data_IF_358211796888
#
_entry.id   IF_358211796888
#
_cell.length_a   1.000
_cell.length_b   1.000
_cell.length_c   1.000
_cell.angle_alpha   90.00
_cell.angle_beta   90.00
_cell.angle_gamma   90.00
#
_symmetry.space_group_name_H-M   'P 1'
#
loop_
_entity.id
_entity.type
_entity.pdbx_description
1 polymer ?
#
# COMPACT_ATOMS: atom_id res chain seq x y z
N UNK A 1 6.53 -38.50 -36.02
CA UNK A 1 7.31 -37.91 -35.19
C UNK A 1 6.73 -36.83 -34.57
N UNK A 2 6.21 -37.27 -33.14
CA UNK A 2 5.47 -36.29 -31.91
C UNK A 2 5.59 -35.63 -31.73
N UNK A 3 5.10 -34.35 -31.23
CA UNK A 3 5.40 -32.92 -30.92
C UNK A 3 5.06 -32.80 -28.73
N UNK A 4 6.40 -33.05 -28.78
CA UNK A 4 6.41 -32.68 -27.01
C UNK A 4 5.88 -31.19 -26.52
N UNK A 5 4.38 -31.52 -26.24
CA UNK A 5 4.17 -30.09 -25.61
C UNK A 5 3.71 -30.38 -23.92
N UNK A 6 4.77 -29.54 -23.35
CA UNK A 6 4.74 -29.55 -21.94
C UNK A 6 3.28 -29.58 -21.13
N UNK A 7 2.37 -29.05 -22.07
CA UNK A 7 0.67 -29.03 -21.28
C UNK A 7 0.48 -29.85 -21.61
N UNK A 8 0.48 -30.91 -22.28
CA UNK A 8 -0.07 -32.08 -23.18
C UNK A 8 0.34 -33.00 -22.82
N UNK A 9 1.56 -33.18 -21.80
CA UNK A 9 2.25 -34.51 -21.18
C UNK A 9 1.40 -34.82 -19.98
N UNK A 10 1.33 -36.73 -20.34
CA UNK A 10 0.30 -37.38 -19.93
C UNK A 10 0.44 -37.31 -17.95
N UNK A 11 2.15 -37.39 -17.59
CA UNK A 11 2.07 -37.53 -16.78
C UNK A 11 2.10 -35.98 -15.29
N UNK A 12 1.63 -35.08 -16.22
CA UNK A 12 1.65 -33.53 -15.59
C UNK A 12 -0.21 -33.96 -15.10
N UNK A 13 -0.93 -34.75 -16.19
CA UNK A 13 -2.39 -34.74 -16.34
C UNK A 13 -2.91 -35.28 -15.25
N UNK A 14 -1.73 -36.29 -14.69
CA UNK A 14 -2.59 -37.67 -13.48
C UNK A 14 -2.69 -36.89 -11.64
N UNK A 15 -3.83 -37.16 -11.62
CA UNK A 15 -4.65 -36.88 -10.65
C UNK A 15 -3.42 -37.43 -9.19
N UNK A 16 -3.06 -37.90 -9.29
CA UNK A 16 -2.50 -38.66 -7.82
C UNK A 16 -0.95 -38.18 -8.25
N UNK A 17 -0.02 -37.81 -9.22
CA UNK A 17 0.97 -36.92 -9.47
C UNK A 17 0.44 -35.60 -8.98
N UNK A 18 -0.50 -35.36 -9.05
CA UNK A 18 -0.58 -33.31 -8.80
C UNK A 18 -0.73 -33.44 -7.01
N UNK A 19 -1.59 -34.43 -6.61
CA UNK A 19 -1.59 -34.35 -5.48
C UNK A 19 0.04 -34.65 -4.67
N UNK A 20 0.47 -35.77 -5.11
CA UNK A 20 2.04 -36.15 -4.29
C UNK A 20 2.76 -34.41 -4.29
N UNK A 21 2.87 -33.69 -5.96
CA UNK A 21 3.65 -32.67 -6.24
C UNK A 21 2.99 -31.77 -5.35
N UNK A 22 1.56 -31.38 -4.92
CA UNK A 22 1.53 -30.29 -3.87
C UNK A 22 1.61 -30.47 -2.35
N UNK A 23 2.02 -31.75 -1.93
CA UNK A 23 1.82 -32.23 -0.64
C UNK A 23 3.90 -31.70 -0.73
N UNK A 24 4.11 -32.50 -1.17
CA UNK A 24 5.68 -32.47 -1.41
C UNK A 24 6.20 -30.25 -1.65
N UNK A 25 5.53 -29.43 -2.57
CA UNK A 25 5.67 -28.47 -2.59
C UNK A 25 5.18 -27.70 -1.19
N UNK A 26 3.90 -28.30 -0.23
CA UNK A 26 3.87 -28.04 0.84
C UNK A 26 5.23 -28.32 2.16
N UNK A 27 5.82 -29.28 1.63
CA UNK A 27 6.39 -29.85 2.58
C UNK A 27 7.94 -29.45 2.69
N UNK A 28 8.22 -28.53 1.41
CA UNK A 28 9.71 -28.13 0.87
C UNK A 28 9.53 -27.11 1.59
N UNK A 29 8.30 -25.89 1.43
CA UNK A 29 7.79 -24.63 2.25
C UNK A 29 8.56 -25.07 3.60
N UNK A 30 7.59 -25.45 4.58
CA UNK A 30 7.44 -25.72 5.94
C UNK A 30 9.26 -25.94 6.06
N UNK A 31 10.22 -27.12 5.40
CA UNK A 31 11.60 -26.95 5.68
C UNK A 31 12.20 -25.66 5.83
N UNK A 32 12.20 -25.08 4.60
CA UNK A 32 12.70 -23.82 4.25
C UNK A 32 12.35 -22.43 5.23
N UNK A 33 10.87 -22.63 5.60
CA UNK A 33 10.71 -21.26 6.62
C UNK A 33 11.56 -22.21 8.27
N UNK A 34 11.83 -22.88 8.31
CA UNK A 34 12.14 -23.69 9.96
C UNK A 34 13.51 -23.50 9.95
N UNK A 35 14.40 -23.41 8.39
CA UNK A 35 16.00 -23.12 8.17
C UNK A 35 16.19 -21.54 8.55
N UNK A 36 15.16 -20.96 7.74
CA UNK A 36 15.25 -19.12 8.15
C UNK A 36 15.22 -18.69 8.89
N UNK A 37 14.31 -19.37 10.12
CA UNK A 37 14.26 -19.23 11.60
C UNK A 37 15.42 -19.41 12.32
N UNK A 38 16.25 -20.46 12.13
CA UNK A 38 17.27 -20.60 12.83
C UNK A 38 18.80 -19.90 12.09
N UNK A 39 18.17 -19.38 11.13
CA UNK A 39 19.49 -17.99 10.32
C UNK A 39 19.60 -16.92 10.97
N UNK A 40 18.47 -16.23 11.89
CA UNK A 40 18.34 -15.43 12.16
C UNK A 40 19.68 -14.89 13.48
N UNK A 41 20.58 -14.08 13.40
CA UNK A 41 21.55 -14.32 14.60
C UNK A 41 20.92 -13.27 15.67
N UNK A 42 20.36 -14.24 16.46
CA UNK A 42 19.95 -13.52 17.86
C UNK A 42 20.80 -12.95 18.30
N UNK A 43 21.27 -11.69 18.26
CA UNK A 43 21.21 -10.08 18.79
C UNK A 43 20.70 -9.86 20.44
N UNK A 44 21.08 -11.08 21.12
CA UNK A 44 20.45 -11.11 22.53
C UNK A 44 21.14 -9.90 23.44
N UNK A 45 20.68 -8.87 23.29
CA UNK A 45 21.34 -7.41 23.58
C UNK A 45 21.35 -7.62 25.05
N UNK A 46 22.67 -8.20 25.59
CA UNK A 46 22.82 -8.24 27.36
C UNK A 46 23.31 -6.99 27.74
N UNK A 47 22.10 -6.47 28.32
CA UNK A 47 22.30 -5.43 29.14
C UNK A 47 22.79 -6.00 30.45
N UNK A 48 23.59 -5.43 31.22
CA UNK A 48 23.82 -5.91 32.42
C UNK A 48 23.35 -5.29 33.53
N UNK A 49 22.44 -5.98 34.42
CA UNK A 49 21.92 -5.81 35.23
C UNK A 49 21.68 -4.12 35.66
N UNK A 50 23.00 -4.06 35.98
CA UNK A 50 23.73 -2.73 36.45
C UNK A 50 23.06 -1.55 35.66
N UNK A 51 22.73 -2.06 34.65
CA UNK A 51 22.21 -0.04 33.39
C UNK A 51 21.10 0.33 33.67
N UNK A 52 20.49 -1.03 34.21
CA UNK A 52 18.81 -1.11 34.28
C UNK A 52 18.58 -0.46 35.84
N UNK A 53 18.87 -0.66 36.59
CA UNK A 53 19.11 -0.26 38.29
C UNK A 53 19.20 1.24 38.14
N UNK A 54 20.37 1.59 37.53
CA UNK A 54 20.84 2.96 36.98
C UNK A 54 19.78 3.89 35.88
N UNK A 55 19.08 3.52 35.40
CA UNK A 55 17.84 4.04 34.61
C UNK A 55 17.09 3.81 35.26
N UNK A 56 16.28 3.37 36.42
CA UNK A 56 15.18 2.92 36.95
C UNK A 56 15.26 4.31 38.41
N UNK A 57 16.62 4.59 38.95
CA UNK A 57 16.93 5.43 39.96
C UNK A 57 16.36 6.79 39.10
N UNK A 58 17.39 7.05 38.23
CA UNK A 58 16.88 8.69 37.43
C UNK A 58 15.98 8.25 37.11
N UNK A 59 14.91 7.92 36.51
CA UNK A 59 13.35 7.99 36.28
C UNK A 59 12.76 7.84 37.44
N UNK A 60 13.19 7.38 38.84
CA UNK A 60 12.13 7.64 40.00
C UNK A 60 12.44 9.27 40.63
N UNK A 61 13.68 9.45 40.61
CA UNK A 61 14.35 11.08 41.09
C UNK A 61 13.24 11.84 40.37
N UNK A 62 13.80 12.13 38.60
CA UNK A 62 12.81 12.64 37.66
C UNK A 62 10.86 13.10 38.28
N UNK A 63 10.60 11.91 38.59
CA UNK A 63 9.35 11.40 38.60
C UNK A 63 9.19 12.74 40.27
N UNK A 64 9.56 12.08 40.84
CA UNK A 64 9.46 12.69 42.27
C UNK A 64 9.78 14.59 42.30
N UNK A 65 10.92 14.88 41.54
CA UNK A 65 10.95 16.43 40.65
C UNK A 65 9.62 17.11 40.38
N UNK A 66 9.11 16.52 39.48
CA UNK A 66 8.03 17.07 38.61
C UNK A 66 6.71 17.19 39.37
N UNK A 67 6.81 15.98 40.97
CA UNK A 67 5.76 16.34 41.37
C UNK A 67 5.67 17.08 42.67
N UNK A 68 6.68 17.56 42.94
CA UNK A 68 6.66 18.62 43.86
C UNK A 68 6.11 19.79 43.31
N UNK A 69 6.57 19.99 41.95
CA UNK A 69 6.36 21.54 41.18
C UNK A 69 4.93 21.84 40.86
N UNK A 70 4.37 20.48 40.69
CA UNK A 70 3.17 20.96 40.79
C UNK A 70 1.94 21.38 41.62
N UNK A 71 2.18 20.42 42.67
CA UNK A 71 1.67 20.69 44.20
C UNK A 71 2.09 21.89 44.89
N UNK A 72 2.92 22.77 44.58
CA UNK A 72 3.03 24.05 45.23
C UNK A 72 2.84 25.25 44.24
N UNK A 73 2.27 24.62 42.42
CA UNK A 73 1.67 25.89 41.79
C UNK A 73 0.30 25.68 41.91
N UNK A 74 -0.07 24.69 42.71
CA UNK A 74 -1.78 25.17 43.36
C UNK A 74 -2.14 25.11 44.27
N UNK A 75 -1.50 25.97 45.24
CA UNK A 75 -2.40 26.61 46.53
C UNK A 75 -1.88 27.93 46.55
N UNK A 76 -2.16 28.70 45.49
CA UNK A 76 -2.35 29.74 45.18
C UNK A 76 -3.17 30.42 44.73
N UNK A 77 -4.50 30.65 44.51
CA UNK A 77 -5.31 31.95 44.11
C UNK A 77 -6.83 31.11 44.17
N UNK A 78 -7.30 32.22 45.13
CA UNK A 78 -8.78 32.42 45.25
C UNK A 78 -9.89 32.86 44.03
N UNK A 79 -10.04 32.56 42.84
CA UNK A 79 -11.05 32.65 42.05
C UNK A 79 -12.26 32.48 42.38
N UNK A 80 -13.39 33.27 41.89
CA UNK A 80 -14.98 33.45 41.99
C UNK A 80 -15.23 31.92 41.34
N UNK A 81 -16.05 31.43 41.43
CA UNK A 81 -16.85 30.21 41.45
C UNK A 81 -16.87 29.89 39.33
N UNK A 82 -16.24 28.87 39.16
CA UNK A 82 -16.82 28.70 37.25
C UNK A 82 -17.90 28.44 36.85
N UNK A 83 -18.86 29.23 35.90
CA UNK A 83 -19.34 28.22 35.45
C UNK A 83 -19.38 27.28 34.78
N UNK A 84 -20.60 26.53 34.77
CA UNK A 84 -19.81 24.99 33.97
C UNK A 84 -19.77 25.35 32.63
N UNK A 85 -18.04 24.66 32.02
CA UNK A 85 -18.05 25.12 30.49
C UNK A 85 -19.36 24.39 29.49
N UNK A 86 -20.12 25.32 29.05
CA UNK A 86 -21.02 25.36 27.94
C UNK A 86 -20.26 24.13 27.47
N UNK A 87 -20.19 23.19 26.66
CA UNK A 87 -19.77 22.47 25.73
C UNK A 87 -19.25 23.21 25.04
N UNK A 88 -18.16 23.82 24.04
CA UNK A 88 -18.23 24.23 22.91
C UNK A 88 -19.08 23.21 21.61
N UNK A 89 -20.17 23.07 20.60
CA UNK A 89 -20.63 22.52 20.00
C UNK A 89 -19.44 21.16 19.17
N UNK A 90 -18.79 19.96 19.99
CA UNK A 90 -18.41 19.16 19.01
C UNK A 90 -18.68 19.33 17.44
N UNK A 91 -17.67 19.72 17.13
CA UNK A 91 -17.51 19.98 15.61
C UNK A 91 -17.53 18.50 14.80
N UNK A 92 -18.83 17.87 15.10
CA UNK A 92 -19.70 17.10 14.76
C UNK A 92 -19.80 17.39 12.65
N UNK A 93 -18.45 16.45 12.48
CA UNK A 93 -18.39 16.83 10.59
C UNK A 93 -16.85 16.72 10.64
N UNK A 94 -16.95 16.12 9.20
CA UNK A 94 -15.52 16.29 8.48
C UNK A 94 -15.55 17.02 8.04
N UNK A 95 -14.28 17.82 7.78
CA UNK A 95 -13.83 19.25 7.60
C UNK A 95 -13.59 18.80 5.72
N UNK A 96 -14.23 19.07 4.85
CA UNK A 96 -14.47 18.66 3.68
C UNK A 96 -13.35 19.45 2.79
N UNK A 97 -13.23 20.39 2.93
CA UNK A 97 -11.99 21.34 2.52
C UNK A 97 -10.56 21.35 2.94
N UNK A 98 -10.47 20.67 4.07
CA UNK A 98 -9.03 19.87 4.95
C UNK A 98 -9.72 17.99 5.22
N UNK A 99 -9.56 17.44 3.82
CA UNK A 99 -10.50 15.82 3.89
C UNK A 99 -9.40 15.13 4.58
N UNK A 100 -8.02 15.65 4.56
CA UNK A 100 -6.67 14.98 5.16
C UNK A 100 -6.41 14.59 6.65
N UNK A 101 -7.06 16.24 7.17
CA UNK A 101 -7.00 16.54 8.43
C UNK A 101 -6.85 15.26 9.56
N UNK A 102 -6.33 15.10 10.42
CA UNK A 102 -6.55 13.92 11.71
C UNK A 102 -6.72 12.49 10.82
N UNK A 103 -6.29 12.34 9.35
CA UNK A 103 -5.37 11.40 8.92
C UNK A 103 -4.30 10.50 8.93
N UNK A 104 -3.85 9.73 8.58
CA UNK A 104 -2.28 9.58 8.29
C UNK A 104 -1.99 10.19 7.23
N UNK A 105 -2.34 10.40 6.32
CA UNK A 105 -2.41 11.48 4.89
C UNK A 105 -2.03 12.46 5.64
N UNK A 106 -2.39 13.12 6.65
CA UNK A 106 -2.17 14.84 6.78
C UNK A 106 -1.38 15.54 6.59
N UNK A 107 0.41 14.69 6.45
CA UNK A 107 1.76 14.86 6.48
C UNK A 107 2.11 14.64 5.37
N UNK A 108 1.47 13.59 4.27
CA UNK A 108 1.83 12.76 3.15
C UNK A 108 1.70 14.21 1.91
N UNK A 109 2.82 14.03 1.08
CA UNK A 109 2.83 14.87 -0.42
C UNK A 109 1.88 14.58 -1.39
N UNK A 110 1.34 15.29 -2.09
CA UNK A 110 0.28 14.83 -3.10
C UNK A 110 0.90 14.32 -4.36
N UNK A 111 -0.03 13.38 -5.07
CA UNK A 111 0.52 12.40 -6.15
C UNK A 111 1.79 12.05 -5.94
N UNK A 112 2.78 11.95 -7.31
CA UNK A 112 3.59 11.50 -7.21
C UNK A 112 4.99 12.45 -6.60
N UNK A 113 4.83 13.37 -6.13
CA UNK A 113 5.69 13.75 -5.14
C UNK A 113 6.09 13.28 -3.50
N UNK A 114 4.95 12.85 -3.72
CA UNK A 114 5.48 11.48 -2.57
C UNK A 114 6.06 10.32 -2.69
N UNK A 115 6.32 9.51 -3.68
CA UNK A 115 7.09 8.76 -4.13
C UNK A 115 8.70 9.42 -4.01
N UNK A 116 9.46 8.47 -3.30
CA UNK A 116 10.80 8.52 -3.43
C UNK A 116 11.41 7.37 -4.46
N UNK A 117 12.13 8.23 -5.64
CA UNK A 117 12.44 7.52 -6.41
C UNK A 117 14.03 8.28 -6.50
N UNK A 118 15.11 7.03 -6.51
CA UNK A 118 16.60 7.46 -6.33
C UNK A 118 17.34 7.34 -7.50
N UNK A 119 18.40 8.69 -7.40
CA UNK A 119 18.99 8.69 -8.55
C UNK A 119 18.94 7.26 -9.50
N UNK A 120 19.23 7.22 -10.57
CA UNK A 120 19.50 6.13 -11.26
C UNK A 120 21.04 6.07 -11.53
N UNK A 121 21.37 3.74 -10.48
CA UNK A 121 22.35 3.57 -10.83
C UNK A 121 22.80 2.77 -11.75
N UNK A 122 23.82 1.78 -11.94
CA UNK A 122 24.10 1.29 -12.71
C UNK A 122 24.14 -0.61 -12.16
N UNK A 123 22.83 -1.14 -12.91
CA UNK A 123 22.30 -2.17 -12.03
C UNK A 123 22.01 -3.69 -13.29
N UNK A 124 22.89 -4.53 -12.96
CA UNK A 124 23.14 -5.79 -14.08
C UNK A 124 23.73 -4.86 -15.16
N UNK A 125 22.77 -5.54 -15.93
CA UNK A 125 23.30 -4.75 -17.26
C UNK A 125 22.72 -3.38 -18.10
N UNK A 126 22.59 -2.69 -16.89
CA UNK A 126 21.67 -1.48 -17.41
C UNK A 126 22.70 -0.38 -16.91
N UNK A 127 22.65 0.50 -17.67
CA UNK A 127 23.55 2.05 -17.43
C UNK A 127 22.46 3.17 -16.14
N UNK A 128 23.18 3.99 -15.80
CA UNK A 128 22.64 4.95 -14.66
C UNK A 128 21.78 5.43 -15.74
N UNK A 129 21.77 5.81 -16.65
CA UNK A 129 21.00 6.46 -17.62
C UNK A 129 19.23 5.58 -18.01
N UNK A 130 19.82 4.39 -18.44
CA UNK A 130 18.69 3.62 -18.32
C UNK A 130 17.93 3.06 -17.34
N UNK A 131 18.53 3.24 -16.30
CA UNK A 131 17.57 2.47 -15.30
C UNK A 131 16.69 4.27 -14.52
N UNK A 132 17.44 5.35 -14.90
CA UNK A 132 16.50 6.79 -14.80
C UNK A 132 15.43 6.64 -15.96
N UNK A 133 15.72 6.39 -16.60
CA UNK A 133 14.76 6.06 -18.06
C UNK A 133 13.32 5.03 -18.02
N UNK A 134 14.27 4.16 -16.81
CA UNK A 134 13.16 2.95 -17.00
C UNK A 134 12.57 3.69 -15.37
N UNK A 135 13.03 4.49 -14.42
CA UNK A 135 12.54 5.05 -13.27
C UNK A 135 11.08 5.80 -13.91
N UNK A 136 11.84 6.63 -14.84
CA UNK A 136 10.63 7.77 -15.31
C UNK A 136 9.07 6.92 -15.82
N UNK A 137 9.48 5.98 -16.68
CA UNK A 137 8.17 5.10 -17.53
C UNK A 137 7.82 4.41 -16.33
N UNK A 138 8.18 4.24 -14.77
CA UNK A 138 7.32 3.38 -13.80
C UNK A 138 6.63 4.63 -13.31
N UNK A 139 7.01 5.52 -13.16
CA UNK A 139 5.86 6.66 -12.29
C UNK A 139 5.00 7.55 -13.41
N UNK A 140 5.42 7.25 -14.88
CA UNK A 140 4.25 7.32 -15.75
C UNK A 140 3.58 6.20 -15.70
N UNK A 141 3.82 5.35 -15.54
CA UNK A 141 2.51 4.23 -15.46
C UNK A 141 1.67 4.11 -13.65
N UNK A 142 2.63 4.27 -12.57
CA UNK A 142 2.00 4.81 -11.93
C UNK A 142 0.62 5.90 -12.19
N UNK A 143 1.10 7.17 -12.30
CA UNK A 143 0.50 7.91 -12.69
C UNK A 143 -0.85 7.98 -13.52
N UNK A 144 -0.72 7.23 -14.65
CA UNK A 144 -1.82 6.96 -15.35
C UNK A 144 -2.81 5.65 -15.11
N UNK A 145 -1.84 5.07 -14.16
CA UNK A 145 -2.99 3.76 -13.35
C UNK A 145 -3.68 4.70 -12.12
N UNK A 146 -3.09 5.43 -11.37
CA UNK A 146 -3.36 5.59 -9.67
C UNK A 146 -4.17 7.27 -9.70
N UNK A 147 -3.72 8.19 -10.36
CA UNK A 147 -3.50 9.18 -10.68
C UNK A 147 -4.48 10.03 -12.00
N UNK A 148 -4.65 9.20 -13.01
CA UNK A 148 -5.16 9.71 -14.34
C UNK A 148 -6.69 9.68 -14.19
N UNK A 149 -7.08 10.60 -14.72
CA UNK A 149 -8.16 10.96 -14.60
C UNK A 149 -9.03 10.06 -15.41
N UNK A 150 -8.53 9.62 -16.72
CA UNK A 150 -9.32 8.03 -17.48
C UNK A 150 -9.19 7.15 -16.99
N UNK A 151 -8.33 6.84 -16.05
CA UNK A 151 -8.64 5.25 -15.38
C UNK A 151 -9.59 5.40 -14.19
N UNK A 152 -9.14 6.75 -13.09
CA UNK A 152 -10.32 7.05 -12.23
C UNK A 152 -11.83 6.82 -12.10
N UNK A 153 -12.13 7.68 -13.34
CA UNK A 153 -13.45 7.87 -13.79
C UNK A 153 -13.99 7.78 -14.79
N UNK A 154 -13.37 7.15 -15.83
CA UNK A 154 -13.75 7.06 -17.35
C UNK A 154 -13.61 5.18 -16.89
N UNK A 155 -12.64 4.54 -16.21
CA UNK A 155 -12.30 3.27 -15.82
C UNK A 155 -11.65 3.43 -17.29
N UNK A 156 -11.19 3.81 -18.15
CA UNK A 156 -10.31 3.63 -19.48
C UNK A 156 -8.72 3.58 -18.78
N UNK A 157 -8.14 2.13 -19.44
CA UNK A 157 -6.65 2.43 -19.18
C UNK A 157 -5.73 2.75 -20.50
N UNK A 158 -6.71 3.17 -21.19
CA UNK A 158 -5.23 3.20 -22.46
C UNK A 158 -4.28 4.08 -22.20
N UNK A 159 -3.82 4.98 -21.64
CA UNK A 159 -3.31 5.94 -20.91
C UNK A 159 -1.75 4.53 -20.65
N UNK A 160 -2.39 3.70 -19.59
CA UNK A 160 -1.36 2.71 -19.32
C UNK A 160 -1.07 2.01 -20.47
N UNK A 161 -1.67 1.61 -20.94
CA UNK A 161 -1.48 0.64 -22.05
C UNK A 161 -0.38 0.84 -23.16
N UNK A 162 -0.54 2.11 -23.45
CA UNK A 162 0.56 2.38 -24.17
C UNK A 162 1.90 2.84 -23.83
N UNK A 163 2.22 2.48 -22.40
CA UNK A 163 3.52 2.65 -21.46
C UNK A 163 4.13 1.11 -21.67
N UNK A 164 3.48 0.12 -22.12
CA UNK A 164 3.96 -1.30 -21.68
C UNK A 164 3.94 -1.67 -23.49
N UNK A 165 5.29 -2.85 -23.24
CA UNK A 165 5.43 -3.08 -24.18
C UNK A 165 4.31 -4.13 -25.47
N UNK A 166 4.61 -4.47 -26.50
CA UNK A 166 3.68 -5.01 -27.44
C UNK A 166 3.23 -5.92 -26.75
N UNK A 167 3.70 -7.04 -26.30
CA UNK A 167 2.75 -8.46 -26.14
C UNK A 167 2.30 -8.19 -24.78
N UNK A 168 2.73 -7.44 -23.54
CA UNK A 168 1.99 -7.29 -22.65
C UNK A 168 0.92 -6.32 -22.46
N UNK A 169 0.82 -5.23 -23.91
CA UNK A 169 -0.28 -4.45 -24.01
C UNK A 169 -1.49 -5.19 -24.69
N UNK A 170 -0.99 -6.04 -25.77
CA UNK A 170 -1.63 -6.78 -26.75
C UNK A 170 -2.81 -7.96 -25.41
N UNK A 171 -1.76 -8.38 -24.37
CA UNK A 171 -2.26 -9.36 -23.07
C UNK A 171 -3.48 -9.05 -22.47
N UNK A 172 -3.16 -7.95 -22.11
CA UNK A 172 -4.10 -6.80 -20.80
C UNK A 172 -5.40 -6.11 -21.82
N UNK A 173 -5.22 -5.63 -23.05
CA UNK A 173 -5.82 -4.86 -23.87
C UNK A 173 -7.10 -4.69 -23.23
N UNK A 174 -8.22 -5.87 -23.63
CA UNK A 174 -9.39 -6.61 -23.55
C UNK A 174 -9.67 -6.02 -21.76
N UNK A 175 -8.71 -6.38 -20.77
CA UNK A 175 -8.59 -6.19 -19.62
C UNK A 175 -9.07 -4.99 -19.12
N UNK A 176 -8.39 -4.10 -19.65
CA UNK A 176 -7.94 -2.32 -19.01
C UNK A 176 -9.16 -1.76 -20.63
N UNK A 177 -9.29 -1.81 -21.00
CA UNK A 177 -10.89 -1.31 -21.54
C UNK A 177 -12.38 -1.52 -22.09
N UNK A 178 -12.25 -2.82 -20.90
CA UNK A 178 -13.48 -3.40 -20.94
C UNK A 178 -14.13 -2.99 -19.62
N UNK A 179 -15.58 -3.03 -18.66
CA UNK A 179 -16.04 -2.25 -17.79
C UNK A 179 -15.07 -2.58 -16.16
N UNK A 180 -15.72 -2.06 -15.28
CA UNK A 180 -15.34 -2.32 -14.15
C UNK A 180 -15.21 -3.34 -13.56
N UNK A 181 -14.17 -4.80 -13.39
CA UNK A 181 -14.28 -5.72 -12.84
C UNK A 181 -13.00 -5.33 -11.76
N UNK A 182 -13.30 -6.79 -10.94
CA UNK A 182 -12.31 -7.01 -9.79
C UNK A 182 -10.95 -7.27 -10.44
N UNK A 183 -10.52 -8.22 -11.71
CA UNK A 183 -9.15 -8.19 -11.87
C UNK A 183 -8.58 -6.89 -12.39
N UNK A 184 -9.46 -6.00 -13.02
CA UNK A 184 -8.82 -4.74 -13.40
C UNK A 184 -8.39 -3.69 -12.45
N UNK A 185 -9.02 -4.07 -11.60
CA UNK A 185 -8.48 -3.36 -10.46
C UNK A 185 -6.86 -3.52 -9.93
N UNK A 186 -6.59 -4.25 -10.34
CA UNK A 186 -5.23 -4.99 -9.63
C UNK A 186 -4.28 -3.96 -10.64
N UNK A 187 -4.11 -3.52 -11.79
CA UNK A 187 -3.75 -2.20 -12.44
C UNK A 187 -4.74 -1.06 -12.77
N UNK A 188 -5.56 -0.80 -12.43
CA UNK A 188 -5.86 0.65 -12.30
C UNK A 188 -6.82 0.46 -10.60
N UNK A 189 -6.91 2.25 -10.67
CA UNK A 189 -7.73 2.82 -9.49
C UNK A 189 -9.09 3.13 -9.90
N UNK A 190 -10.29 2.16 -9.49
CA UNK A 190 -11.61 2.95 -10.64
C UNK A 190 -12.11 3.39 -9.61
N UNK A 191 -12.96 4.35 -9.28
CA UNK A 191 -13.69 5.45 -8.87
C UNK A 191 -15.18 4.91 -9.15
N UNK A 192 -15.80 4.26 -7.48
CA UNK A 192 -17.36 4.27 -7.66
C UNK A 192 -18.15 5.45 -8.15
N UNK A 193 -19.35 5.46 -7.43
CA UNK A 193 -20.53 6.32 -7.92
C UNK A 193 -20.22 8.03 -6.70
N UNK A 194 -19.42 7.69 -5.91
CA UNK A 194 -19.38 8.72 -4.94
C UNK A 194 -18.23 9.59 -5.46
N UNK A 195 -18.41 10.90 -5.54
CA UNK A 195 -17.42 12.10 -5.91
C UNK A 195 -15.99 11.79 -5.28
N UNK A 196 -15.05 12.32 -5.57
CA UNK A 196 -13.72 12.49 -5.60
C UNK A 196 -13.65 13.81 -5.03
N UNK A 197 -13.00 14.11 -3.92
CA UNK A 197 -13.01 15.66 -2.99
C UNK A 197 -12.02 16.68 -4.13
N UNK A 198 -12.37 17.55 -4.31
CA UNK A 198 -11.18 18.83 -5.16
C UNK A 198 -9.93 18.66 -4.51
N UNK A 199 -9.36 18.20 -3.32
CA UNK A 199 -8.19 17.70 -2.69
C UNK A 199 -7.41 16.75 -4.04
N UNK A 200 -6.32 16.59 -4.08
CA UNK A 200 -5.88 15.66 -5.24
C UNK A 200 -5.22 14.47 -4.17
N UNK A 201 -5.38 13.19 -4.90
CA UNK A 201 -4.75 11.77 -3.97
C UNK A 201 -3.46 12.21 -3.44
N UNK A 202 -3.16 12.25 -1.94
CA UNK A 202 -1.95 11.91 -1.64
C UNK A 202 -1.11 10.77 -1.06
N UNK A 203 0.16 10.80 -1.32
CA UNK A 203 0.79 9.44 -2.07
C UNK A 203 2.44 9.30 -0.59
N UNK A 204 2.68 8.21 -0.32
CA UNK A 204 3.95 8.39 0.12
C UNK A 204 4.54 7.21 0.00
N UNK A 205 5.77 6.44 -0.40
CA UNK A 205 6.46 5.20 -0.63
C UNK A 205 7.78 5.65 -1.20
N UNK A 206 8.37 4.38 -1.70
CA UNK A 206 9.47 4.51 -2.60
C UNK A 206 9.75 3.66 -4.04
N UNK A 207 10.34 3.99 -4.59
CA UNK A 207 10.71 2.98 -6.03
C UNK A 207 11.96 2.26 -5.62
N UNK A 208 12.28 1.04 -5.62
CA UNK A 208 13.80 0.46 -5.42
C UNK A 208 13.85 -0.55 -7.10
N UNK A 209 15.17 -0.72 -7.08
CA UNK A 209 15.32 -1.15 -8.36
C UNK A 209 16.45 -2.68 -8.18
N UNK A 210 16.32 -3.28 -8.57
CA UNK A 210 17.31 -4.81 -8.55
C UNK A 210 17.59 -5.19 -10.25
N UNK A 211 18.21 -6.06 -10.12
CA UNK A 211 18.58 -6.58 -11.23
C UNK A 211 17.63 -7.85 -11.71
N UNK A 212 16.75 -8.15 -12.61
CA UNK A 212 15.97 -9.16 -12.94
C UNK A 212 16.79 -10.63 -13.85
N UNK A 213 16.39 -11.19 -14.29
CA UNK A 213 16.97 -12.08 -15.06
C UNK A 213 17.78 -11.58 -16.53
N UNK A 214 18.50 -12.18 -17.49
CA UNK A 214 19.75 -11.64 -18.15
C UNK A 214 18.77 -10.96 -19.38
N UNK A 215 18.98 -9.59 -19.06
CA UNK A 215 18.29 -8.60 -20.24
C UNK A 215 17.27 -7.56 -19.26
N UNK A 216 16.59 -8.35 -18.39
CA UNK A 216 15.87 -8.01 -17.13
C UNK A 216 16.09 -6.69 -16.51
N UNK A 217 15.40 -5.82 -15.66
CA UNK A 217 15.08 -4.78 -14.56
C UNK A 217 13.98 -4.82 -13.76
N UNK A 218 14.13 -5.14 -12.82
CA UNK A 218 12.94 -4.72 -12.01
C UNK A 218 12.49 -3.66 -10.84
N UNK A 219 12.24 -2.92 -11.34
CA UNK A 219 11.52 -2.02 -10.47
C UNK A 219 10.70 -2.23 -9.19
N UNK A 220 10.66 -2.58 -8.27
CA UNK A 220 9.87 -2.81 -7.04
C UNK A 220 9.27 -0.92 -6.45
N UNK A 221 7.62 -1.29 -6.83
CA UNK A 221 7.01 0.00 -6.49
C UNK A 221 6.58 0.03 -5.03
N UNK A 222 6.53 0.23 -3.89
CA UNK A 222 5.90 -0.12 -2.67
C UNK A 222 5.17 1.61 -2.19
N UNK A 223 3.67 1.74 -2.12
CA UNK A 223 3.46 2.94 -1.86
C UNK A 223 1.57 2.56 -1.13
N UNK A 224 1.59 3.76 -0.47
CA UNK A 224 0.60 4.01 -0.59
C UNK A 224 -0.70 5.13 -0.90
N UNK A 225 -1.51 4.94 -1.18
CA UNK A 225 -1.96 6.33 -1.71
C UNK A 225 -3.12 6.23 -1.05
N UNK A 226 -3.76 7.46 -0.49
CA UNK A 226 -4.91 8.26 0.23
C UNK A 226 -5.87 9.10 -0.78
N UNK A 227 -7.43 8.49 -0.66
CA UNK A 227 -8.23 9.51 -1.97
C UNK A 227 -8.95 9.99 -0.98
N UNK A 228 -9.51 11.22 -1.26
CA UNK A 228 -10.14 11.83 -0.12
C UNK A 228 -11.98 12.09 -1.04
N UNK A 229 -13.07 11.51 -0.53
CA UNK A 229 -14.05 11.66 -1.31
C UNK A 229 -14.91 13.11 -0.32
N UNK A 230 -15.76 13.32 -1.33
CA UNK A 230 -16.93 14.14 -0.67
C UNK A 230 -17.99 13.23 0.12
N UNK A 231 -18.70 14.22 0.53
CA UNK A 231 -19.48 13.77 1.53
C UNK A 231 -20.90 14.63 1.98
N UNK A 232 -21.90 14.11 2.29
CA UNK A 232 -23.06 14.84 2.45
C UNK A 232 -22.99 15.12 4.11
N UNK A 233 -23.82 16.13 4.60
CA UNK A 233 -23.75 16.81 5.63
C UNK A 233 -24.38 14.84 7.24
N UNK A 234 -23.78 14.81 7.57
CA UNK A 234 -24.44 13.59 8.20
C UNK A 234 -23.73 12.05 7.45
N UNK A 235 -23.59 12.15 6.35
CA UNK A 235 -22.91 10.88 5.75
C UNK A 235 -21.63 10.42 6.33
N UNK A 236 -20.69 10.67 6.97
CA UNK A 236 -19.36 10.57 7.21
C UNK A 236 -19.17 11.00 9.03
N UNK A 237 -18.93 10.04 9.47
CA UNK A 237 -19.07 10.54 11.26
C UNK A 237 -17.46 10.74 11.68
N UNK A 238 -16.23 10.51 10.57
CA UNK A 238 -15.09 10.46 11.34
C UNK A 238 -13.90 11.13 9.25
N UNK A 239 -13.00 11.45 9.85
CA UNK A 239 -12.36 11.85 8.83
C UNK A 239 -11.69 11.03 8.28
N UNK A 240 -11.48 9.16 8.42
CA UNK A 240 -10.66 7.84 7.93
C UNK A 240 -12.53 7.71 6.84
N UNK A 241 -13.54 7.85 7.31
CA UNK A 241 -14.89 7.46 6.57
C UNK A 241 -14.98 7.81 5.12
N UNK A 242 -14.11 9.07 4.62
CA UNK A 242 -13.93 9.57 3.64
C UNK A 242 -12.64 9.54 2.75
N UNK A 243 -11.49 8.77 3.84
CA UNK A 243 -10.30 8.75 3.18
C UNK A 243 -10.20 6.94 3.06
N UNK A 244 -10.47 6.20 2.14
CA UNK A 244 -9.95 5.48 1.80
C UNK A 244 -8.15 4.94 1.49
N UNK A 245 -7.36 4.50 2.21
CA UNK A 245 -5.93 3.93 2.25
C UNK A 245 -5.71 2.34 1.14
N UNK A 246 -5.08 3.09 -0.38
CA UNK A 246 -4.60 1.31 -0.76
C UNK A 246 -2.51 1.15 -0.53
N UNK A 247 -2.35 0.16 0.15
CA UNK A 247 -1.31 0.03 -0.36
C UNK A 247 -1.32 -0.89 -1.26
N UNK A 248 0.00 -0.27 -2.14
CA UNK A 248 0.54 -1.50 -3.63
C UNK A 248 1.76 -1.53 -2.78
N UNK A 249 2.38 -3.08 -3.15
CA UNK A 249 3.24 -3.64 -3.70
C UNK A 249 3.68 -4.06 -5.33
N UNK A 250 4.33 -3.55 -6.44
CA UNK A 250 4.44 -3.87 -7.50
C UNK A 250 5.96 -3.94 -7.97
N UNK A 251 5.76 -4.91 -8.71
CA UNK A 251 6.92 -4.94 -9.76
C UNK A 251 6.70 -4.59 -10.81
N UNK A 252 7.65 -4.00 -11.28
CA UNK A 252 7.67 -3.55 -12.94
C UNK A 252 8.75 -4.20 -13.39
N UNK A 253 8.66 -4.54 -14.78
CA UNK A 253 9.80 -5.22 -15.24
C UNK A 253 10.29 -4.91 -16.64
N UNK A 254 11.37 -4.28 -16.85
CA UNK A 254 11.87 -3.58 -17.86
C UNK A 254 13.07 -4.64 -18.94
N UNK A 255 12.52 -4.80 -19.90
CA UNK A 255 12.92 -6.05 -20.74
C UNK A 255 14.22 -5.02 -21.80
N UNK A 256 15.39 -5.78 -22.56
CA UNK A 256 16.42 -5.18 -23.54
C UNK A 256 16.32 -6.30 -24.79
N UNK A 257 16.19 -5.46 -25.68
CA UNK A 257 16.53 -6.68 -27.05
C UNK A 257 18.10 -6.07 -27.71
N UNK A 258 18.52 -7.32 -27.57
CA UNK A 258 18.87 -8.00 -26.93
C UNK A 258 18.60 -8.88 -25.31
N UNK A 259 18.33 -10.20 -25.09
CA UNK A 259 18.03 -11.30 -25.87
C UNK A 259 16.81 -11.35 -26.09
N UNK A 260 15.98 -10.61 -25.58
CA UNK A 260 14.34 -10.40 -25.87
C UNK A 260 14.22 -10.06 -27.27
N UNK A 261 12.56 -10.44 -27.61
CA UNK A 261 12.35 -10.10 -29.13
C UNK A 261 11.44 -8.75 -28.85
N UNK A 262 11.98 -8.14 -30.21
CA UNK A 262 11.61 -6.38 -29.72
C UNK A 262 9.94 -6.23 -29.44
N UNK A 263 9.23 -7.14 -29.69
CA UNK A 263 7.71 -6.86 -28.95
C UNK A 263 7.58 -7.16 -27.87
N UNK A 264 8.65 -7.78 -26.63
CA UNK A 264 8.69 -8.11 -25.47
C UNK A 264 9.39 -6.93 -24.73
N UNK A 265 10.09 -6.27 -25.95
CA UNK A 265 11.04 -5.03 -24.80
C UNK A 265 10.27 -4.24 -24.56
N UNK A 266 10.54 -3.48 -23.51
CA UNK A 266 9.50 -2.58 -22.79
C UNK A 266 9.43 -2.74 -21.52
N UNK A 267 8.43 -1.96 -21.35
CA UNK A 267 7.41 -1.96 -19.71
C UNK A 267 6.67 -3.41 -19.71
N UNK A 268 6.87 -4.45 -18.33
CA UNK A 268 5.81 -5.54 -18.33
C UNK A 268 5.60 -5.07 -16.92
N UNK A 269 4.18 -5.72 -15.95
CA UNK A 269 4.15 -5.79 -15.25
C UNK A 269 4.91 -7.46 -14.48
N UNK A 270 5.30 -6.92 -13.20
CA UNK A 270 5.56 -8.30 -12.22
C UNK A 270 5.05 -8.76 -11.14
N UNK A 271 5.58 -9.61 -10.20
CA UNK A 271 4.24 -9.59 -9.01
C UNK A 271 3.73 -8.18 -8.33
N UNK A 272 2.67 -8.81 -8.30
CA UNK A 272 1.71 -7.17 -7.83
C UNK A 272 0.55 -7.89 -6.57
N UNK A 273 0.56 -6.90 -5.44
CA UNK A 273 0.09 -7.76 -4.32
C UNK A 273 -0.68 -6.13 -3.73
N UNK A 274 -1.65 -5.83 -3.11
CA UNK A 274 -2.49 -4.87 -2.77
C UNK A 274 -2.95 -4.38 -1.25
N UNK A 275 -3.37 -3.82 -0.68
CA UNK A 275 -3.74 -3.87 0.75
C UNK A 275 -5.30 -2.69 0.21
N UNK A 276 -6.28 -2.85 0.71
CA UNK A 276 -7.20 -1.70 1.16
C UNK A 276 -7.63 -1.19 2.53
N UNK A 277 -7.78 -0.60 3.14
CA UNK A 277 -8.64 0.13 4.24
C UNK A 277 -9.36 1.47 4.16
N UNK A 278 -10.44 1.63 5.53
CA UNK A 278 -11.39 2.25 4.93
C UNK A 278 -12.02 2.74 3.76
N UNK A 279 -12.62 1.65 3.63
CA UNK A 279 -13.47 1.46 1.97
C UNK A 279 -14.48 0.67 2.47
N UNK A 280 -15.64 0.88 1.13
CA UNK A 280 -16.57 0.20 1.71
C UNK A 280 -16.49 -1.33 0.78
N UNK A 281 -16.93 -2.35 1.58
CA UNK A 281 -16.61 -3.52 1.64
C UNK A 281 -17.60 -4.03 0.11
N UNK A 282 -18.58 -4.10 -0.27
CA UNK A 282 -19.41 -4.25 -1.11
C UNK A 282 -18.59 -3.33 -2.34
N UNK A 283 -18.28 -2.35 -2.75
CA UNK A 283 -17.91 -2.07 -3.59
C UNK A 283 -15.84 -2.72 -3.40
N UNK A 284 -15.54 -2.77 -2.65
CA UNK A 284 -13.87 -3.80 -2.64
C UNK A 284 -14.65 -4.78 -3.44
N UNK A 285 -15.35 -5.38 -2.65
CA UNK A 285 -15.17 -7.03 -4.04
C UNK A 285 -15.83 -7.08 -5.47
N UNK A 286 -16.29 -5.43 -5.39
CA UNK A 286 -16.82 -5.54 -6.92
C UNK A 286 -15.54 -4.69 -7.81
N UNK A 287 -14.21 -4.76 -7.12
CA UNK A 287 -12.81 -4.28 -7.93
C UNK A 287 -12.94 -2.47 -7.88
N UNK A 288 -14.42 -1.34 -6.89
CA UNK A 288 -14.27 -0.50 -6.94
C UNK A 288 -13.89 0.19 -5.99
N UNK A 289 -12.93 1.43 -6.06
CA UNK A 289 -12.98 2.22 -5.08
C UNK A 289 -14.49 2.89 -4.48
N UNK A 290 -14.41 2.63 -3.32
CA UNK A 290 -15.37 3.75 -2.87
C UNK A 290 -15.11 3.63 -1.33
N UNK A 291 -15.51 5.38 -0.81
CA UNK A 291 -15.34 5.63 0.70
C UNK A 291 -16.52 4.76 1.42
N UNK A 292 -15.71 4.33 3.20
CA UNK A 292 -16.48 3.33 3.77
C UNK A 292 -17.36 3.89 3.68
N UNK A 293 -18.00 5.21 4.21
CA UNK A 293 -19.74 5.74 4.66
C UNK A 293 -20.61 5.17 3.13
N UNK A 294 -19.80 4.92 2.17
CA UNK A 294 -20.94 4.34 0.88
C UNK A 294 -21.66 2.54 1.34
N UNK A 295 -20.96 2.12 1.98
CA UNK A 295 -21.06 0.91 2.54
C UNK A 295 -22.36 0.45 2.99
N UNK A 296 -23.08 -0.72 2.77
CA UNK A 296 -24.41 -1.15 3.10
C UNK A 296 -24.26 -1.27 5.02
N UNK A 297 -23.01 -2.02 5.39
CA UNK A 297 -22.34 -2.42 6.30
C UNK A 297 -21.36 -1.63 7.26
N UNK A 298 -22.06 0.17 7.25
CA UNK A 298 -20.90 1.10 8.05
C UNK A 298 -21.18 0.57 8.99
N UNK A 299 -21.74 0.15 10.01
CA UNK A 299 -21.77 -0.46 11.36
C UNK A 299 -19.91 -0.29 11.74
N UNK A 300 -20.07 0.71 12.21
CA UNK A 300 -18.99 1.00 13.01
C UNK A 300 -18.01 0.21 13.94
N UNK A 301 -16.85 -0.02 13.79
CA UNK A 301 -15.79 -0.89 15.15
C UNK A 301 -15.70 -2.00 14.85
N UNK A 302 -15.07 -2.43 13.87
CA UNK A 302 -13.76 -3.64 13.86
C UNK A 302 -12.68 -3.05 14.62
N UNK A 303 -12.00 -4.44 15.59
CA UNK A 303 -11.35 -3.52 16.60
C UNK A 303 -9.54 -3.07 15.83
N UNK A 304 -9.27 -2.15 15.47
CA UNK A 304 -8.40 -1.21 15.39
C UNK A 304 -7.31 -2.55 15.03
N UNK A 305 -6.46 -2.23 13.62
CA UNK A 305 -5.50 -3.28 13.95
C UNK A 305 -4.15 -3.04 15.36
N UNK A 306 -3.66 -4.41 15.56
CA UNK A 306 -3.25 -4.25 16.60
C UNK A 306 -1.65 -3.01 16.56
N UNK A 307 -1.26 -2.97 15.05
CA UNK A 307 -0.53 -2.19 14.99
C UNK A 307 -1.21 -1.04 13.47
N UNK A 308 -2.44 -0.15 13.81
CA UNK A 308 -2.55 0.92 12.98
C UNK A 308 -1.71 1.14 11.95
N UNK A 309 -0.19 1.46 12.50
CA UNK A 309 0.70 2.56 11.96
C UNK A 309 1.29 1.23 10.32
N UNK A 310 1.25 0.07 10.91
CA UNK A 310 1.81 -0.56 9.78
C UNK A 310 0.35 -0.67 8.95
N UNK A 311 -0.69 -0.22 9.06
CA UNK A 311 -1.89 -0.29 7.94
C UNK A 311 -1.45 0.65 6.88
N UNK A 312 -0.41 1.37 6.86
CA UNK A 312 -0.42 2.02 6.29
C UNK A 312 0.89 2.66 5.41
N UNK A 313 2.04 2.35 6.33
CA UNK A 313 3.78 2.23 6.49
C UNK A 313 4.28 1.22 5.20
N UNK A 314 4.70 1.95 4.20
CA UNK A 314 5.02 1.49 2.72
C UNK A 314 5.94 0.47 3.57
N UNK A 315 6.87 0.71 4.31
CA UNK A 315 8.02 -0.07 4.72
C UNK A 315 8.23 -1.06 5.33
N UNK A 316 6.44 -1.76 5.78
CA UNK A 316 6.08 -2.89 6.56
C UNK A 316 5.66 -3.88 5.90
N UNK A 317 5.39 -4.84 5.68
CA UNK A 317 5.02 -5.87 5.23
C UNK A 317 3.37 -5.78 4.81
N UNK A 318 2.90 -6.02 3.71
CA UNK A 318 1.41 -6.07 3.46
C UNK A 318 1.00 -6.67 4.75
N UNK A 319 -0.41 -5.84 5.36
CA UNK A 319 -1.67 -6.52 6.43
C UNK A 319 -1.70 -8.18 5.01
N UNK A 320 -1.81 -8.64 6.25
CA UNK A 320 -2.18 -10.57 5.75
C UNK A 320 -4.21 -10.38 5.92
N UNK A 321 -4.33 -9.98 6.69
CA UNK A 321 -5.91 -10.09 6.26
C UNK A 321 -6.94 -8.94 5.97
N UNK A 322 -7.97 -9.08 5.30
CA UNK A 322 -8.47 -8.52 4.64
C UNK A 322 -9.25 -7.24 5.83
N UNK A 323 -9.53 -6.07 5.81
CA UNK A 323 -10.31 -5.70 6.05
C UNK A 323 -12.15 -5.46 5.84
N UNK A 324 -12.17 -6.34 4.77
CA UNK A 324 -13.58 -6.78 4.13
C UNK A 324 -13.68 -7.84 4.16
N UNK A 325 -14.80 -8.94 5.23
CA UNK A 325 -14.60 -9.94 5.71
C UNK A 325 -16.06 -10.72 4.81
#
# INVERSE_FOLDING_TARGET
MEDARLETHPDLMDPEWRKRAEREARLGAKKDLKRRRKQRPRRRFRMTRKVVVVLFVIGTVALLGAAAVVVHQLRGSSVPAPQPPKAAPVLTGVDLDRPFDRTPAANWREGLAGITVPPGQAVGGFTAQEVDAAYRKVTEAITAARLGSRALRDHDGSELLALLAPNERAQIHEMLTSGPTVEKNRYLTLIGQKALSKAPPRMTGALTVKSGGKGELVIHASYTTAYAFDARPGEALSPSDIVPFLREEQDYVIRKAPPFAKADAGLSFGEGRGYRSHMACDAARAGILAPQYAGKDSTVAGTPPVDETSTYDPTKPLPSRDTCR
#
